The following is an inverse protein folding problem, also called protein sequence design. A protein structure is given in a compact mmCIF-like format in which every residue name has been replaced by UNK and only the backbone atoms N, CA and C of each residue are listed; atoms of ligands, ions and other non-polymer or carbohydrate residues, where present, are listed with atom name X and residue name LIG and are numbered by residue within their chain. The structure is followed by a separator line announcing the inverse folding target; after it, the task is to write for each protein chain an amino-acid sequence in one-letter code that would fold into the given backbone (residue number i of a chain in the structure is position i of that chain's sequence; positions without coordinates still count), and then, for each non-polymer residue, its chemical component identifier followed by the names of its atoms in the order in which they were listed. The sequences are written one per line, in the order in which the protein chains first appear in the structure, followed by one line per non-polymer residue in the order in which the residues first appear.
data_IF_511002426452
#
_entry.id   IF_511002426452
#
_cell.length_a   1.000
_cell.length_b   1.000
_cell.length_c   1.000
_cell.angle_alpha   90.00
_cell.angle_beta   90.00
_cell.angle_gamma   90.00
#
_symmetry.space_group_name_H-M   'P 1'
#
loop_
_entity.id
_entity.type
_entity.pdbx_description
1 polymer ?
#
# COMPACT_ATOMS: atom_id res chain seq x y z
N UNK A 1 1.33 4.50 -12.11
CA UNK A 1 0.53 5.40 -11.38
C UNK A 1 0.76 6.54 -10.75
N UNK A 2 1.43 7.48 -11.64
CA UNK A 2 2.40 8.41 -11.68
C UNK A 2 1.26 9.87 -11.03
N UNK A 3 1.41 9.51 -9.68
CA UNK A 3 1.00 10.66 -8.85
C UNK A 3 2.28 11.50 -8.11
N UNK A 4 2.28 12.93 -8.48
CA UNK A 4 3.73 13.68 -7.81
C UNK A 4 3.19 14.70 -7.19
N UNK A 5 3.97 15.24 -6.33
CA UNK A 5 3.90 16.59 -5.66
C UNK A 5 2.22 16.28 -4.58
N UNK A 6 2.16 14.88 -4.30
CA UNK A 6 0.36 14.69 -3.28
C UNK A 6 0.45 16.15 -2.43
N UNK A 7 1.93 16.64 -1.08
CA UNK A 7 1.54 17.51 -0.77
C UNK A 7 1.18 19.03 -1.08
N UNK A 8 1.21 18.77 -2.21
CA UNK A 8 0.22 20.72 -3.11
C UNK A 8 -0.76 20.81 -3.17
N UNK A 9 -1.81 20.25 -2.43
CA UNK A 9 -3.28 19.99 -2.57
C UNK A 9 -4.06 19.38 -3.88
N UNK A 10 -3.80 18.23 -3.86
CA UNK A 10 -4.42 17.54 -5.19
C UNK A 10 -5.96 17.29 -5.11
N UNK A 11 -6.48 17.43 -6.41
CA UNK A 11 -7.93 16.61 -6.62
C UNK A 11 -8.17 16.26 -5.48
N UNK A 12 -9.33 16.13 -4.67
CA UNK A 12 -9.96 15.53 -3.56
C UNK A 12 -10.77 14.02 -4.17
N UNK A 13 -11.13 14.16 -5.52
CA UNK A 13 -11.94 13.39 -6.34
C UNK A 13 -11.23 13.05 -7.36
N UNK A 14 -9.90 12.79 -7.41
CA UNK A 14 -9.29 12.21 -8.33
C UNK A 14 -9.20 10.72 -8.46
N UNK A 15 -9.14 10.59 -10.26
CA UNK A 15 -9.65 8.40 -10.16
C UNK A 15 -8.27 8.41 -11.43
N UNK A 16 -7.67 7.13 -11.58
CA UNK A 16 -6.94 7.14 -12.33
C UNK A 16 -7.50 6.07 -12.96
N UNK A 17 -8.15 5.62 -14.07
CA UNK A 17 -8.12 4.53 -14.98
C UNK A 17 -7.32 4.04 -16.30
N UNK A 18 -7.12 3.01 -16.23
CA UNK A 18 -6.45 2.17 -17.64
C UNK A 18 -7.04 1.17 -18.08
N UNK A 19 -7.33 1.45 -19.44
CA UNK A 19 -8.58 0.82 -20.19
C UNK A 19 -7.88 0.34 -21.56
N UNK A 20 -7.74 -0.94 -21.89
CA UNK A 20 -7.45 -1.73 -23.45
C UNK A 20 -5.70 -1.14 -23.52
N UNK A 21 -4.99 -1.61 -22.49
CA UNK A 21 -3.97 -1.67 -22.32
C UNK A 21 -2.84 -2.91 -22.78
N UNK A 22 -2.20 -3.11 -23.46
CA UNK A 22 -1.04 -4.19 -23.61
C UNK A 22 0.30 -3.59 -23.14
N UNK A 23 0.50 -4.68 -21.95
CA UNK A 23 1.78 -5.05 -21.30
C UNK A 23 2.64 -5.89 -22.52
N UNK A 24 3.96 -5.65 -22.77
CA UNK A 24 5.29 -6.85 -23.31
C UNK A 24 6.15 -6.73 -22.99
N UNK A 25 6.54 -8.10 -22.52
CA UNK A 25 8.14 -8.16 -22.16
C UNK A 25 8.66 -7.50 -21.09
N UNK A 26 7.37 -7.21 -19.74
CA UNK A 26 7.54 -6.48 -18.85
C UNK A 26 8.57 -8.21 -17.98
N UNK A 27 9.65 -8.14 -17.83
CA UNK A 27 10.12 -9.36 -17.45
C UNK A 27 11.90 -8.85 -16.58
N UNK A 28 12.15 -10.05 -15.90
CA UNK A 28 13.69 -9.52 -14.73
C UNK A 28 14.21 -10.41 -16.26
N UNK A 29 15.02 -9.12 -15.46
CA UNK A 29 16.95 -8.81 -16.55
C UNK A 29 17.82 -8.84 -15.79
N UNK A 30 19.26 -8.75 -16.19
CA UNK A 30 20.28 -8.69 -15.63
C UNK A 30 20.04 -7.32 -15.04
N UNK A 31 19.78 -6.35 -15.65
CA UNK A 31 19.52 -4.73 -15.02
C UNK A 31 18.75 -5.04 -13.83
N UNK A 32 17.80 -5.41 -13.58
CA UNK A 32 16.74 -5.71 -12.98
C UNK A 32 15.61 -5.52 -12.69
N UNK A 33 14.27 -5.33 -12.45
CA UNK A 33 13.06 -6.22 -12.21
C UNK A 33 12.40 -4.94 -13.61
N UNK A 34 11.70 -5.75 -14.36
CA UNK A 34 10.37 -4.96 -14.93
C UNK A 34 8.84 -4.97 -14.77
N UNK A 35 8.44 -3.86 -14.17
CA UNK A 35 6.77 -3.56 -13.84
C UNK A 35 6.32 -2.95 -14.83
N UNK A 36 5.20 -4.06 -14.96
CA UNK A 36 3.92 -3.23 -15.92
C UNK A 36 2.92 -1.93 -15.06
N UNK A 37 2.72 -2.37 -13.86
CA UNK A 37 1.85 -1.36 -13.23
C UNK A 37 2.59 -0.99 -12.03
N UNK A 38 3.37 0.13 -11.48
CA UNK A 38 3.77 0.55 -10.21
C UNK A 38 3.32 2.08 -9.63
N UNK A 39 3.15 1.86 -8.56
CA UNK A 39 2.24 3.10 -7.57
C UNK A 39 3.79 4.03 -7.70
N UNK A 40 3.93 5.44 -7.59
CA UNK A 40 4.81 6.44 -7.66
C UNK A 40 5.94 6.17 -6.70
N UNK A 41 7.00 5.42 -6.27
CA UNK A 41 7.05 5.61 -4.87
C UNK A 41 8.00 6.99 -4.08
N UNK A 42 7.66 8.08 -4.89
CA UNK A 42 7.94 9.22 -4.69
C UNK A 42 6.50 10.06 -4.02
N UNK A 43 5.19 9.36 -4.22
CA UNK A 43 3.81 10.04 -3.90
C UNK A 43 3.37 9.21 -2.38
N UNK A 44 4.68 9.80 -1.71
CA UNK A 44 4.46 9.52 -0.55
C UNK A 44 2.94 10.19 0.40
N UNK A 45 2.56 10.95 0.55
CA UNK A 45 1.20 11.18 0.79
C UNK A 45 0.11 11.08 0.55
N UNK A 46 -0.53 11.02 -0.79
CA UNK A 46 -1.61 10.42 -1.02
C UNK A 46 -1.76 9.65 -2.39
N UNK A 47 -2.52 8.47 -2.89
CA UNK A 47 -2.60 8.44 -3.92
C UNK A 47 -3.97 8.07 -4.20
N UNK A 48 -4.59 8.77 -5.99
CA UNK A 48 -5.75 8.33 -6.20
C UNK A 48 -6.13 6.79 -6.37
N UNK A 49 -7.86 6.59 -5.97
CA UNK A 49 -7.69 4.90 -6.50
C UNK A 49 -7.45 5.11 -8.06
N UNK A 50 -6.94 3.64 -8.61
CA UNK A 50 -7.27 3.32 -10.19
C UNK A 50 -8.14 2.18 -10.05
N UNK A 51 -8.98 2.63 -11.30
CA UNK A 51 -10.01 1.63 -11.88
C UNK A 51 -9.16 0.86 -13.28
N UNK A 52 -9.18 -0.74 -13.41
CA UNK A 52 -8.28 -1.13 -14.41
C UNK A 52 -9.21 -2.11 -15.59
N UNK A 53 -9.20 -2.17 -16.47
CA UNK A 53 -10.19 -2.70 -17.26
C UNK A 53 -9.45 -3.35 -18.64
N UNK A 54 -9.65 -4.47 -19.65
CA UNK A 54 -9.08 -4.66 -20.72
C UNK A 54 -7.18 -4.94 -21.24
N UNK A 55 -7.06 -5.16 -19.74
CA UNK A 55 -5.38 -5.36 -19.88
C UNK A 55 -5.05 -6.74 -20.20
N UNK A 56 -4.19 -6.56 -21.01
CA UNK A 56 -3.39 -7.49 -22.31
C UNK A 56 -2.17 -8.13 -21.69
N UNK A 57 -1.45 -8.76 -20.99
CA UNK A 57 0.05 -9.43 -20.34
C UNK A 57 0.51 -10.15 -21.71
N UNK A 58 1.45 -9.99 -22.27
CA UNK A 58 2.14 -10.65 -23.42
C UNK A 58 3.87 -10.76 -22.72
N UNK A 59 4.46 -12.06 -22.80
CA UNK A 59 5.43 -12.15 -22.31
C UNK A 59 5.83 -11.47 -21.30
N UNK A 60 4.75 -11.48 -20.31
CA UNK A 60 4.97 -10.88 -18.96
C UNK A 60 4.35 -11.73 -17.76
N UNK A 61 6.07 -11.94 -16.64
CA UNK A 61 4.80 -13.36 -15.47
C UNK A 61 4.26 -11.98 -14.72
N UNK A 62 3.47 -12.96 -14.20
CA UNK A 62 2.36 -12.24 -13.35
C UNK A 62 3.00 -11.80 -12.00
N UNK A 63 3.46 -12.13 -11.47
CA UNK A 63 4.87 -11.05 -10.31
C UNK A 63 5.03 -9.88 -10.97
N UNK A 64 5.28 -9.78 -12.27
CA UNK A 64 5.39 -8.53 -12.97
C UNK A 64 4.25 -7.29 -13.05
N UNK A 65 3.22 -8.30 -13.12
CA UNK A 65 1.96 -7.16 -13.60
C UNK A 65 2.04 -5.98 -12.97
N UNK A 66 1.70 -6.39 -11.60
CA UNK A 66 1.92 -4.45 -10.20
C UNK A 66 3.20 -5.05 -8.99
N UNK A 67 3.34 -3.47 -8.73
CA UNK A 67 4.15 -3.60 -7.72
C UNK A 67 3.80 -2.23 -6.91
N UNK A 68 3.73 -2.63 -6.01
CA UNK A 68 3.25 -1.61 -4.45
C UNK A 68 4.41 -1.28 -3.82
N UNK A 69 5.32 -0.69 -3.63
CA UNK A 69 6.17 -0.60 -3.11
C UNK A 69 6.40 -0.18 -1.52
N UNK A 70 7.13 -0.33 -0.44
CA UNK A 70 7.15 -0.05 0.66
C UNK A 70 7.37 1.65 1.17
N UNK A 71 6.61 2.09 2.00
CA UNK A 71 6.92 3.33 2.52
C UNK A 71 8.80 3.72 2.55
N UNK A 72 8.88 4.75 2.38
CA UNK A 72 10.58 5.37 2.80
C UNK A 72 10.24 5.70 4.44
N UNK A 73 11.25 5.02 4.91
CA UNK A 73 11.52 4.80 6.75
C UNK A 73 11.99 5.99 6.75
N UNK A 74 12.85 6.67 6.08
CA UNK A 74 13.36 8.37 6.39
C UNK A 74 12.09 9.43 6.47
N UNK A 75 11.17 8.81 5.72
CA UNK A 75 10.04 10.22 5.82
C UNK A 75 9.53 10.29 7.15
N UNK A 76 9.83 9.25 7.96
CA UNK A 76 9.36 9.61 9.51
C UNK A 76 10.29 10.61 10.14
N UNK A 77 9.86 11.53 9.92
CA UNK A 77 10.24 12.87 11.04
C UNK A 77 10.02 13.83 10.76
N UNK A 78 9.87 14.38 12.09
CA UNK A 78 8.69 15.85 12.47
C UNK A 78 8.10 16.85 10.52
N UNK A 79 9.26 17.09 10.19
CA UNK A 79 8.68 17.79 8.82
C UNK A 79 8.32 16.83 7.24
N UNK A 80 8.14 15.59 7.81
CA UNK A 80 7.60 14.41 6.65
C UNK A 80 6.45 14.30 7.22
N UNK A 81 6.57 13.04 7.46
CA UNK A 81 5.46 12.25 8.09
C UNK A 81 4.96 11.50 9.63
N UNK A 82 5.88 12.33 10.91
CA UNK A 82 5.95 12.60 11.73
C UNK A 82 6.65 11.50 12.57
N UNK A 83 5.54 10.08 13.00
CA UNK A 83 5.38 9.57 13.78
C UNK A 83 5.11 8.23 13.24
N UNK A 84 5.00 8.32 11.92
CA UNK A 84 3.98 7.36 11.42
C UNK A 84 4.54 7.14 9.94
N UNK A 85 4.34 6.01 9.09
CA UNK A 85 4.93 5.83 7.49
C UNK A 85 3.66 6.79 6.65
N UNK A 86 3.98 7.20 6.15
CA UNK A 86 3.79 8.37 4.92
C UNK A 86 1.79 7.46 4.27
N UNK A 87 0.85 8.14 4.63
CA UNK A 87 -0.31 7.54 4.22
C UNK A 87 -0.52 6.95 2.25
N UNK A 88 0.14 7.69 1.81
CA UNK A 88 0.29 7.50 0.07
C UNK A 88 0.43 5.69 -0.25
N UNK A 89 1.66 5.20 0.36
CA UNK A 89 2.24 3.96 -0.36
C UNK A 89 1.07 2.80 0.98
N UNK A 90 0.75 3.21 2.05
CA UNK A 90 0.04 2.62 2.95
C UNK A 90 -1.74 2.61 2.32
N UNK A 91 -2.00 2.97 1.66
CA UNK A 91 -3.29 3.41 1.26
C UNK A 91 -3.90 2.97 -0.59
N UNK A 92 -2.93 2.33 -1.21
CA UNK A 92 -2.84 2.02 -2.71
C UNK A 92 -4.41 1.44 -2.74
N UNK A 93 -5.12 1.70 -3.92
CA UNK A 93 -6.12 0.82 -4.25
C UNK A 93 -6.90 0.47 -6.05
N UNK A 94 -6.37 -0.31 -5.99
CA UNK A 94 -6.61 -0.96 -7.62
C UNK A 94 -7.73 -1.54 -7.94
N UNK A 95 -8.57 -1.06 -8.31
CA UNK A 95 -10.00 -2.07 -8.75
C UNK A 95 -9.38 -2.52 -10.03
N UNK A 96 -10.00 -4.22 -10.02
CA UNK A 96 -9.90 -4.82 -11.31
C UNK A 96 -11.71 -5.02 -11.38
N UNK A 97 -11.76 -4.10 -12.79
CA UNK A 97 -13.14 -4.06 -13.26
C UNK A 97 -14.11 -5.05 -13.91
N UNK A 98 -12.83 -5.94 -14.72
CA UNK A 98 -13.25 -7.24 -15.43
C UNK A 98 -12.36 -8.07 -15.69
N UNK A 99 -11.36 -8.38 -14.14
CA UNK A 99 -10.42 -9.06 -14.09
C UNK A 99 -9.58 -9.29 -14.73
N UNK A 100 -8.91 -9.02 -15.76
CA UNK A 100 -7.87 -8.43 -16.79
C UNK A 100 -6.58 -8.12 -16.15
N UNK A 101 -6.47 -8.05 -14.65
CA UNK A 101 -5.34 -7.80 -13.70
C UNK A 101 -5.01 -9.14 -12.82
N UNK A 102 -6.56 -9.57 -12.37
CA UNK A 102 -6.40 -10.10 -11.36
C UNK A 102 -6.73 -11.53 -11.66
N UNK A 103 -7.46 -12.02 -12.72
CA UNK A 103 -8.22 -12.94 -12.87
C UNK A 103 -9.39 -13.39 -12.53
N UNK A 104 -10.32 -12.24 -11.73
CA UNK A 104 -11.58 -12.50 -11.24
C UNK A 104 -12.03 -10.66 -11.75
N UNK A 105 -13.18 -11.04 -12.06
CA UNK A 105 -14.18 -9.34 -12.16
C UNK A 105 -14.39 -8.97 -10.62
N UNK A 106 -14.55 -7.67 -10.67
CA UNK A 106 -14.59 -6.56 -9.54
C UNK A 106 -13.53 -6.98 -7.98
N UNK A 107 -12.40 -7.73 -8.51
CA UNK A 107 -11.31 -7.99 -7.41
C UNK A 107 -10.67 -6.49 -7.57
N UNK A 108 -9.78 -6.48 -6.26
CA UNK A 108 -9.00 -5.33 -5.81
C UNK A 108 -7.71 -5.61 -5.15
N UNK A 109 -6.85 -4.81 -5.84
CA UNK A 109 -5.36 -5.24 -5.49
C UNK A 109 -5.31 -3.54 -3.95
N UNK A 110 -5.15 -4.07 -2.65
CA UNK A 110 -4.66 -2.94 -1.45
C UNK A 110 -3.28 -3.26 -1.20
N UNK A 111 -2.68 -2.19 -0.99
CA UNK A 111 -1.37 -2.07 0.42
C UNK A 111 -2.08 -2.65 1.54
N UNK A 112 -0.81 -3.75 2.17
CA UNK A 112 -0.46 -3.48 3.07
C UNK A 112 -0.84 -2.50 4.41
N UNK A 113 -0.95 -2.13 4.72
CA UNK A 113 -0.96 -1.33 5.86
C UNK A 113 -0.67 -1.48 6.97
N UNK A 114 -1.09 -2.44 7.46
CA UNK A 114 -0.10 -3.35 8.21
C UNK A 114 1.08 -4.45 8.40
N UNK A 115 1.87 -3.40 7.39
CA UNK A 115 2.99 -4.17 7.07
C UNK A 115 4.30 -4.25 8.23
N UNK A 116 4.79 -4.56 8.78
CA UNK A 116 5.88 -4.60 10.06
C UNK A 116 5.35 -4.19 11.42
N UNK A 117 3.89 -4.79 11.00
CA UNK A 117 3.51 -4.45 12.91
C UNK A 117 4.31 -5.05 13.56
N UNK A 118 4.94 -4.58 14.95
CA UNK A 118 6.04 -4.70 16.28
C UNK A 118 7.52 -4.96 15.47
N UNK A 119 7.72 -4.78 14.06
CA UNK A 119 9.21 -4.35 13.55
C UNK A 119 9.56 -3.05 13.85
N UNK A 120 9.95 -2.53 12.98
CA UNK A 120 10.47 -1.55 13.11
C UNK A 120 9.44 -0.18 14.02
N UNK A 121 9.70 0.32 15.44
CA UNK A 121 8.80 1.02 15.94
C UNK A 121 8.81 2.70 15.43
N UNK A 122 9.53 3.15 14.47
CA UNK A 122 9.46 4.41 13.95
C UNK A 122 8.09 4.15 13.22
N UNK A 123 7.94 3.23 12.42
CA UNK A 123 6.64 3.21 11.64
C UNK A 123 4.88 2.92 11.82
N UNK A 124 4.83 3.40 13.54
CA UNK A 124 3.98 3.44 14.32
C UNK A 124 2.93 2.66 14.38
N UNK A 125 3.24 1.48 14.31
CA UNK A 125 2.41 -0.03 14.30
C UNK A 125 2.81 -1.12 14.86
N UNK A 126 1.81 -1.35 16.14
CA UNK A 126 2.40 -2.17 16.90
C UNK A 126 1.52 -2.32 18.08
N UNK A 127 1.40 -3.17 19.15
CA UNK A 127 1.14 -3.73 20.36
C UNK A 127 1.24 -2.37 21.00
N UNK A 128 2.53 -2.00 20.70
CA UNK A 128 3.44 -0.44 21.75
C UNK A 128 2.36 0.65 21.73
N UNK A 129 1.90 0.60 20.18
CA UNK A 129 0.58 1.89 20.11
C UNK A 129 -0.65 1.43 20.85
N UNK A 130 -1.10 0.68 20.85
CA UNK A 130 -2.28 0.46 22.18
C UNK A 130 -2.72 1.06 23.31
N UNK A 131 -3.57 1.74 22.90
CA UNK A 131 -4.09 2.27 24.41
C UNK A 131 -3.71 1.45 25.76
N UNK A 132 -3.15 2.11 26.87
CA UNK A 132 -3.05 1.45 28.00
C UNK A 132 -4.45 0.92 28.84
N UNK A 133 -5.53 1.92 28.65
CA UNK A 133 -6.75 1.71 29.54
C UNK A 133 -7.68 0.90 28.80
N UNK A 134 -7.09 0.29 27.29
CA UNK A 134 -8.05 -0.55 26.66
C UNK A 134 -7.24 -1.89 26.80
N UNK A 135 -6.05 -2.15 27.56
CA UNK A 135 -4.87 -3.07 27.64
C UNK A 135 -4.99 -3.52 29.48
N UNK A 136 -6.09 -2.87 30.15
CA UNK A 136 -5.92 -3.12 31.43
C UNK A 136 -6.90 -3.73 32.20
N UNK A 137 -6.63 -4.83 33.51
CA UNK A 137 -8.10 -5.01 33.63
C UNK A 137 -8.64 -4.37 35.11
N UNK A 138 -9.75 -4.53 35.65
CA UNK A 138 -10.00 -3.33 36.62
C UNK A 138 -9.36 -3.63 37.65
N UNK A 139 -8.36 -4.72 38.21
CA UNK A 139 -7.73 -4.91 39.29
C UNK A 139 -6.07 -4.08 38.81
N UNK A 140 -6.17 -3.24 37.46
CA UNK A 140 -4.77 -2.83 37.18
C UNK A 140 -3.89 -3.76 36.44
N UNK A 141 -3.82 -4.98 36.76
CA UNK A 141 -3.19 -5.79 35.83
C UNK A 141 -3.49 -5.49 34.04
N UNK A 142 -2.23 -6.12 33.66
CA UNK A 142 -2.14 -5.90 31.89
C UNK A 142 -2.78 -6.63 31.56
N UNK A 143 -3.52 -6.82 30.58
CA UNK A 143 -4.44 -7.54 29.61
C UNK A 143 -2.51 -7.73 28.20
N UNK A 144 -2.72 -8.95 27.88
CA UNK A 144 -1.65 -9.43 26.95
C UNK A 144 -2.20 -9.09 25.45
N UNK A 145 -1.83 -8.15 24.28
CA UNK A 145 -2.75 -7.69 23.16
C UNK A 145 -3.31 -9.01 22.72
N UNK A 146 -2.05 -9.99 22.42
CA UNK A 146 -2.58 -11.19 21.67
C UNK A 146 -3.89 -11.89 22.29
N UNK A 147 -3.87 -12.00 23.62
CA UNK A 147 -5.57 -12.17 24.03
C UNK A 147 -6.55 -11.84 23.63
N UNK A 148 -6.45 -10.10 23.68
CA UNK A 148 -7.47 -9.58 23.30
C UNK A 148 -8.01 -9.27 22.01
N UNK A 149 -6.47 -8.74 21.14
CA UNK A 149 -6.72 -8.46 20.12
C UNK A 149 -5.77 -9.70 18.59
N UNK A 150 -6.21 -11.06 18.59
CA UNK A 150 -5.61 -12.60 18.14
C UNK A 150 -5.73 -11.75 16.56
N UNK A 151 -6.44 -11.08 16.19
CA UNK A 151 -6.54 -11.01 14.57
C UNK A 151 -6.14 -9.41 14.10
N UNK A 152 -4.96 -9.21 15.08
CA UNK A 152 -4.03 -7.84 14.75
C UNK A 152 -2.92 -8.15 13.54
N UNK A 153 -2.72 -6.55 12.98
CA UNK A 153 -2.06 -6.61 11.79
C UNK A 153 -2.88 -6.36 10.86
#
# INVERSE_FOLDING_TARGET
MTFSNAGTYPALYGSTHFEGLTFHNFRDTDCGRGIALMVNPQSEDANHPAFVKGLLFLNTPQENYMYIPRPNLSSIDPSDCVDTDCDGLKKVVVADVDGSLLGEKDATVISQADWEWDGDPRRGIGDYRIPLPIRQNPDGSQIEAADKFPNKG
#
